data_IF_389413176318
#
_entry.id   IF_389413176318
#
_cell.length_a   1.000
_cell.length_b   1.000
_cell.length_c   1.000
_cell.angle_alpha   90.00
_cell.angle_beta   90.00
_cell.angle_gamma   90.00
#
_symmetry.space_group_name_H-M   'P 1'
#
loop_
_entity.id
_entity.type
_entity.pdbx_description
1 polymer ?
#
# COMPACT_ATOMS: atom_id res chain seq x y z
N UNK A 1 -49.30 12.28 88.44
CA UNK A 1 -50.69 12.38 87.89
C UNK A 1 -50.85 11.75 86.27
N UNK A 2 -51.13 10.73 86.34
CA UNK A 2 -51.79 10.14 85.48
C UNK A 2 -51.40 10.22 83.65
N UNK A 3 -51.26 9.25 83.52
CA UNK A 3 -51.81 8.49 82.06
C UNK A 3 -51.63 8.84 80.84
N UNK A 4 -51.07 7.98 79.84
CA UNK A 4 -51.92 7.21 79.72
C UNK A 4 -50.50 6.95 77.95
N UNK A 5 -50.57 4.79 78.25
CA UNK A 5 -50.08 4.58 77.25
C UNK A 5 -50.96 4.53 75.58
N UNK A 6 -50.10 4.83 74.18
CA UNK A 6 -50.67 4.03 73.38
C UNK A 6 -49.77 3.37 72.64
N UNK A 7 -50.32 2.21 72.41
CA UNK A 7 -49.66 1.20 71.60
C UNK A 7 -50.09 1.62 70.20
N UNK A 8 -48.68 1.35 69.05
CA UNK A 8 -48.24 1.30 67.97
C UNK A 8 -47.70 0.32 67.29
N UNK A 9 -48.34 -0.85 66.87
CA UNK A 9 -47.74 -1.76 66.55
C UNK A 9 -47.44 -1.66 64.66
N UNK A 10 -45.92 -1.24 64.43
CA UNK A 10 -45.49 -0.70 62.88
C UNK A 10 -45.31 -2.85 62.40
N UNK A 11 -46.44 -2.83 61.75
CA UNK A 11 -46.05 -4.01 60.98
C UNK A 11 -44.84 -3.70 60.32
N UNK A 12 -43.72 -4.85 60.12
CA UNK A 12 -42.84 -4.78 59.33
C UNK A 12 -43.18 -5.84 58.18
N UNK A 13 -43.36 -5.39 57.19
CA UNK A 13 -43.14 -5.75 55.55
C UNK A 13 -41.88 -5.87 54.72
N UNK A 14 -41.23 -7.42 55.35
CA UNK A 14 -40.81 -7.77 54.28
C UNK A 14 -40.88 -7.59 52.62
N UNK A 15 -40.20 -6.90 52.19
CA UNK A 15 -40.47 -6.77 50.81
C UNK A 15 -38.72 -7.85 50.39
N UNK A 16 -39.28 -8.94 49.51
CA UNK A 16 -38.77 -10.00 49.21
C UNK A 16 -38.53 -9.70 47.97
N UNK A 17 -37.23 -8.76 47.81
CA UNK A 17 -36.63 -8.84 46.02
C UNK A 17 -36.01 -9.50 45.37
N UNK A 18 -37.15 -10.22 44.63
CA UNK A 18 -36.35 -11.40 43.32
C UNK A 18 -35.60 -10.62 42.96
N UNK A 19 -34.05 -10.83 42.67
CA UNK A 19 -33.10 -10.39 41.85
C UNK A 19 -33.32 -11.50 40.79
N UNK A 20 -34.23 -11.08 39.81
CA UNK A 20 -33.84 -12.00 38.51
C UNK A 20 -32.61 -11.44 37.36
N UNK A 21 -31.89 -12.28 38.09
CA UNK A 21 -30.97 -12.63 36.97
C UNK A 21 -30.85 -12.67 35.76
N UNK A 22 -30.85 -11.76 34.97
CA UNK A 22 -31.26 -11.50 33.59
C UNK A 22 -29.42 -12.06 33.12
N UNK A 23 -29.43 -13.39 32.72
CA UNK A 23 -27.95 -13.74 31.99
C UNK A 23 -28.02 -13.46 30.20
N UNK A 24 -28.05 -12.28 29.97
CA UNK A 24 -27.75 -11.91 28.63
C UNK A 24 -26.70 -12.57 27.93
N UNK A 25 -27.10 -13.63 27.74
CA UNK A 25 -26.00 -14.42 26.83
C UNK A 25 -25.95 -13.22 25.43
N UNK A 26 -24.58 -13.12 25.49
CA UNK A 26 -24.29 -11.96 24.54
C UNK A 26 -23.89 -13.02 23.07
N UNK A 27 -24.81 -12.93 22.26
CA UNK A 27 -24.70 -13.68 21.36
C UNK A 27 -23.61 -12.75 20.34
N UNK A 28 -22.18 -13.52 19.90
CA UNK A 28 -21.33 -13.14 19.49
C UNK A 28 -21.80 -12.49 18.23
N UNK A 29 -21.41 -10.98 17.87
CA UNK A 29 -22.05 -10.46 16.04
C UNK A 29 -21.45 -11.78 15.09
N UNK A 30 -22.77 -12.08 14.62
CA UNK A 30 -22.64 -12.96 13.65
C UNK A 30 -21.66 -12.19 11.90
N UNK A 31 -20.57 -12.48 12.11
CA UNK A 31 -20.16 -11.73 10.79
C UNK A 31 -21.10 -12.07 9.75
N UNK A 32 -22.07 -10.46 9.61
CA UNK A 32 -22.99 -10.18 8.66
C UNK A 32 -22.02 -10.19 7.14
N UNK A 33 -22.26 -11.15 6.37
CA UNK A 33 -22.18 -10.92 4.29
C UNK A 33 -21.26 -9.36 4.59
N UNK A 34 -19.90 -9.32 3.99
CA UNK A 34 -19.86 -8.20 3.78
C UNK A 34 -20.74 -7.12 2.27
N UNK A 35 -21.77 -6.38 3.05
CA UNK A 35 -22.16 -5.85 2.48
C UNK A 35 -21.67 -4.85 1.17
N UNK A 36 -21.35 -5.16 0.51
CA UNK A 36 -21.03 -4.85 -0.88
C UNK A 36 -21.43 -3.29 -0.49
N UNK A 37 -20.87 -2.19 -0.04
CA UNK A 37 -21.10 -0.95 -0.02
C UNK A 37 -20.83 -0.22 -1.30
N UNK A 38 -21.25 1.06 -2.06
CA UNK A 38 -21.40 1.73 -3.08
C UNK A 38 -19.95 2.05 -2.84
N UNK A 39 -19.31 2.28 -4.23
CA UNK A 39 -18.04 3.00 -4.61
C UNK A 39 -17.71 4.36 -3.96
N UNK A 40 -16.59 4.76 -3.11
CA UNK A 40 -16.67 5.80 -2.02
C UNK A 40 -15.65 6.34 -2.60
N UNK A 41 -15.38 7.55 -2.72
CA UNK A 41 -14.05 8.64 -2.89
C UNK A 41 -13.31 8.27 -1.70
N UNK A 42 -13.43 8.52 -0.65
CA UNK A 42 -12.46 8.24 0.55
C UNK A 42 -12.04 6.64 0.56
N UNK A 43 -10.24 7.26 0.03
CA UNK A 43 -9.54 6.08 0.06
C UNK A 43 -8.64 5.77 1.39
N UNK A 44 -9.33 6.57 2.29
CA UNK A 44 -8.15 6.71 3.88
C UNK A 44 -8.22 5.13 4.43
N UNK A 45 -6.61 4.54 4.79
CA UNK A 45 -7.39 3.36 5.99
C UNK A 45 -5.86 2.57 5.33
N UNK A 46 -5.47 1.73 5.79
CA UNK A 46 -3.94 1.22 5.75
C UNK A 46 -4.68 -0.40 4.98
N UNK A 47 -3.43 0.26 3.65
CA UNK A 47 -3.92 -0.89 2.10
C UNK A 47 -2.59 -1.84 2.47
N UNK A 48 -2.75 -3.22 2.24
CA UNK A 48 -1.97 -4.41 1.62
C UNK A 48 -2.08 -4.80 0.33
N UNK A 49 -1.08 -4.90 -0.35
CA UNK A 49 -1.19 -5.12 -1.93
C UNK A 49 -2.06 -6.76 -1.98
N UNK A 50 -3.19 -7.24 -2.54
CA UNK A 50 -3.43 -8.65 -2.09
C UNK A 50 -2.31 -9.81 -3.16
N UNK A 51 -2.00 -10.52 -2.71
CA UNK A 51 -1.19 -11.45 -3.62
C UNK A 51 -2.09 -12.53 -4.33
N UNK A 52 -3.73 -12.34 -4.40
CA UNK A 52 -4.68 -12.66 -5.17
C UNK A 52 -4.85 -12.42 -6.76
N UNK A 53 -4.72 -13.39 -7.73
CA UNK A 53 -4.73 -12.70 -9.03
C UNK A 53 -6.09 -12.11 -9.14
N UNK A 54 -6.14 -11.10 -9.72
CA UNK A 54 -6.99 -10.28 -10.43
C UNK A 54 -8.44 -10.89 -10.65
N UNK A 55 -8.03 -11.68 -11.32
CA UNK A 55 -8.55 -12.88 -12.31
C UNK A 55 -8.31 -14.57 -12.22
N UNK A 56 -9.72 -15.18 -11.88
CA UNK A 56 -9.52 -16.67 -11.41
C UNK A 56 -9.34 -16.78 -12.82
N UNK A 57 -9.50 -16.50 -14.25
CA UNK A 57 -8.92 -16.94 -15.17
C UNK A 57 -7.26 -16.74 -15.71
N UNK A 58 -6.50 -16.18 -15.15
CA UNK A 58 -5.06 -15.73 -15.66
C UNK A 58 -4.36 -16.57 -14.02
N UNK A 59 -3.67 -17.65 -15.09
CA UNK A 59 -2.84 -18.02 -14.44
C UNK A 59 -1.45 -17.48 -14.34
N UNK A 60 -1.70 -16.52 -12.88
CA UNK A 60 -0.86 -16.19 -12.52
C UNK A 60 0.08 -16.80 -11.18
N UNK A 61 1.12 -17.21 -11.26
CA UNK A 61 2.06 -17.41 -9.94
C UNK A 61 2.10 -16.02 -9.00
N UNK A 62 1.85 -16.42 -8.01
CA UNK A 62 2.16 -15.12 -6.36
C UNK A 62 3.37 -15.04 -6.78
N UNK A 63 4.47 -15.49 -7.25
CA UNK A 63 5.77 -15.09 -7.70
C UNK A 63 5.87 -13.85 -8.77
N UNK A 64 5.12 -14.00 -9.72
CA UNK A 64 5.15 -13.12 -11.07
C UNK A 64 4.59 -11.54 -9.99
N UNK A 65 3.81 -11.77 -9.54
CA UNK A 65 2.91 -10.41 -8.76
C UNK A 65 3.64 -10.02 -7.74
N UNK A 66 4.71 -10.79 -7.69
CA UNK A 66 5.24 -9.98 -6.36
C UNK A 66 6.95 -8.93 -6.95
N UNK A 67 7.18 -9.10 -8.43
CA UNK A 67 8.18 -8.78 -9.09
C UNK A 67 8.10 -7.28 -10.00
N UNK A 68 6.64 -7.75 -10.92
CA UNK A 68 6.48 -6.60 -11.89
C UNK A 68 5.11 -6.11 -11.04
N UNK A 69 4.77 -5.08 -12.18
CA UNK A 69 2.92 -4.56 -12.07
C UNK A 69 2.19 -5.22 -13.29
N UNK A 70 3.24 -6.02 -13.99
CA UNK A 70 2.71 -6.61 -15.35
C UNK A 70 3.15 -8.05 -15.35
N UNK A 71 2.82 -9.13 -15.91
CA UNK A 71 2.76 -10.34 -16.64
C UNK A 71 3.43 -10.27 -17.66
N UNK A 72 3.41 -9.50 -18.33
CA UNK A 72 3.70 -9.54 -19.73
C UNK A 72 5.14 -8.75 -20.46
N UNK A 73 6.03 -9.23 -20.99
CA UNK A 73 6.96 -8.51 -21.09
C UNK A 73 7.06 -7.15 -21.56
N UNK A 74 7.43 -5.97 -21.14
CA UNK A 74 7.54 -4.97 -22.06
C UNK A 74 7.88 -4.43 -23.03
N UNK A 75 7.49 -3.34 -23.68
CA UNK A 75 7.44 -3.20 -25.13
C UNK A 75 9.17 -2.37 -25.06
N UNK A 76 10.24 -2.83 -24.81
CA UNK A 76 11.13 -2.33 -24.87
C UNK A 76 11.40 -1.72 -26.07
N UNK A 77 12.24 -0.38 -26.25
CA UNK A 77 13.28 0.00 -27.41
C UNK A 77 14.68 -0.57 -26.65
N UNK A 78 15.49 -0.64 -27.67
CA UNK A 78 16.89 -1.40 -27.77
C UNK A 78 17.94 -0.51 -26.86
N UNK A 79 17.61 0.75 -26.04
CA UNK A 79 18.22 1.90 -25.36
C UNK A 79 17.92 0.76 -23.79
N UNK A 80 16.37 0.90 -23.72
CA UNK A 80 16.23 -0.07 -22.20
C UNK A 80 16.35 -1.40 -22.07
N UNK A 81 16.30 -2.24 -23.26
CA UNK A 81 16.92 -3.52 -23.19
C UNK A 81 18.74 -3.68 -23.25
N UNK A 82 19.33 -2.78 -23.45
CA UNK A 82 20.94 -2.84 -23.20
C UNK A 82 20.30 -2.20 -21.50
N UNK A 83 19.76 -1.83 -20.89
CA UNK A 83 19.80 -1.09 -19.88
C UNK A 83 19.40 -2.41 -18.60
N UNK A 84 18.24 -2.84 -18.89
CA UNK A 84 17.77 -4.29 -18.58
C UNK A 84 19.09 -5.67 -18.17
N UNK A 85 19.46 -5.64 -19.42
CA UNK A 85 20.54 -6.56 -19.25
C UNK A 85 21.74 -6.61 -18.48
N UNK A 86 21.82 -5.04 -17.98
CA UNK A 86 23.27 -4.89 -17.26
C UNK A 86 23.13 -4.67 -16.20
N UNK A 87 21.48 -4.67 -15.44
CA UNK A 87 21.05 -4.58 -14.50
C UNK A 87 21.17 -6.02 -13.62
N UNK A 88 21.61 -5.70 -12.36
CA UNK A 88 21.54 -6.96 -11.35
C UNK A 88 20.85 -7.11 -10.28
N UNK A 89 19.74 -7.09 -10.37
CA UNK A 89 18.26 -7.06 -9.14
C UNK A 89 19.17 -8.41 -7.78
N UNK A 90 19.01 -7.78 -6.89
CA UNK A 90 18.98 -8.48 -5.80
C UNK A 90 18.08 -9.21 -5.39
N UNK A 91 16.75 -9.59 -6.25
CA UNK A 91 15.18 -10.33 -5.96
C UNK A 91 15.21 -10.96 -7.47
N UNK A 92 14.36 -11.55 -7.56
CA UNK A 92 13.86 -12.48 -8.48
C UNK A 92 14.82 -13.49 -9.42
N UNK A 93 13.68 -13.92 -10.41
CA UNK A 93 14.69 -15.11 -11.17
C UNK A 93 16.18 -14.93 -11.59
N UNK A 94 16.26 -13.79 -12.37
CA UNK A 94 18.10 -13.42 -12.70
C UNK A 94 18.82 -12.53 -11.46
N UNK A 95 17.99 -13.23 -9.92
CA UNK A 95 18.94 -12.31 -8.88
C UNK A 95 20.81 -12.35 -8.59
N UNK A 96 21.31 -11.79 -8.14
CA UNK A 96 22.54 -11.58 -7.56
C UNK A 96 22.96 -11.80 -6.28
N UNK A 97 24.46 -11.63 -5.81
CA UNK A 97 24.38 -11.69 -4.76
C UNK A 97 24.71 -10.33 -4.07
N UNK A 98 23.94 -9.43 -3.12
CA UNK A 98 23.99 -8.01 -2.19
C UNK A 98 25.03 -7.62 -2.80
N UNK A 99 26.44 -8.18 -2.84
CA UNK A 99 27.74 -7.71 -3.06
C UNK A 99 27.64 -7.52 -4.77
N UNK A 100 27.21 -7.93 -5.83
CA UNK A 100 27.43 -7.95 -6.87
C UNK A 100 26.21 -6.88 -7.33
N UNK A 101 25.16 -6.83 -6.42
CA UNK A 101 23.96 -6.19 -7.01
C UNK A 101 24.27 -4.54 -7.37
N UNK A 102 23.82 -4.31 -8.54
CA UNK A 102 23.64 -2.25 -9.13
C UNK A 102 21.93 -1.54 -8.71
N UNK A 103 21.03 -2.82 -7.38
CA UNK A 103 19.77 -2.39 -7.36
C UNK A 103 20.01 -0.91 -6.28
N UNK A 104 19.34 0.08 -6.89
CA UNK A 104 19.11 1.67 -5.80
C UNK A 104 18.68 1.23 -4.69
N UNK A 105 18.24 0.05 -4.55
CA UNK A 105 17.12 0.03 -3.06
C UNK A 105 17.71 -0.56 -2.08
N UNK A 106 18.70 -1.82 -2.29
CA UNK A 106 19.79 -2.16 -1.27
C UNK A 106 20.88 -1.29 -0.72
N UNK A 107 20.61 -0.02 -1.18
CA UNK A 107 21.33 1.65 -0.69
C UNK A 107 20.65 2.25 -0.15
N UNK A 108 19.19 1.97 0.21
CA UNK A 108 18.17 2.90 1.17
C UNK A 108 17.77 4.03 0.20
N UNK A 109 17.85 3.79 -1.40
CA UNK A 109 17.08 5.05 -1.90
C UNK A 109 15.92 4.64 -2.29
N UNK A 110 15.17 5.89 -2.25
CA UNK A 110 13.50 5.82 -2.80
C UNK A 110 13.54 4.39 -3.94
N UNK A 111 12.67 3.89 -3.89
CA UNK A 111 12.41 3.29 -4.79
C UNK A 111 11.57 3.23 -6.13
N UNK A 112 10.73 4.84 -5.94
CA UNK A 112 10.51 5.43 -7.27
C UNK A 112 8.59 4.70 -7.26
N UNK A 113 7.87 5.41 -8.26
CA UNK A 113 6.53 4.84 -8.21
C UNK A 113 7.12 4.59 -10.21
N UNK A 114 6.32 2.81 -10.14
CA UNK A 114 5.06 2.12 -9.29
C UNK A 114 6.08 1.49 -8.55
N UNK A 115 7.12 1.31 -8.31
CA UNK A 115 8.02 0.03 -7.49
C UNK A 115 7.64 0.34 -6.14
N UNK A 116 7.78 1.62 -5.72
CA UNK A 116 6.99 1.58 -4.13
C UNK A 116 6.09 0.67 -3.68
N UNK A 117 5.15 0.17 -4.57
CA UNK A 117 4.23 -0.65 -4.08
C UNK A 117 4.20 -2.17 -4.50
N UNK A 118 5.64 -2.30 -4.89
CA UNK A 118 5.80 -3.63 -5.13
C UNK A 118 7.29 -4.52 -3.50
N UNK A 119 7.40 -3.28 -3.01
CA UNK A 119 8.25 -3.83 -2.03
C UNK A 119 7.95 -4.57 -0.87
N UNK A 120 8.33 -6.15 -1.05
CA UNK A 120 8.06 -7.29 0.01
C UNK A 120 6.45 -7.37 0.40
N UNK A 121 5.21 -6.60 -0.19
CA UNK A 121 4.14 -6.48 0.04
C UNK A 121 3.98 -5.76 1.79
N UNK A 122 4.59 -4.87 1.78
CA UNK A 122 4.55 -4.14 2.98
C UNK A 122 3.00 -3.20 2.93
N UNK A 123 2.44 -2.72 3.72
CA UNK A 123 1.03 -2.04 3.63
C UNK A 123 2.10 -0.19 3.31
N UNK A 124 0.56 -0.02 3.02
CA UNK A 124 0.37 1.44 3.07
C UNK A 124 -0.64 2.52 3.62
N UNK A 125 -0.07 3.09 4.31
CA UNK A 125 -1.34 4.25 4.92
C UNK A 125 -1.89 5.17 4.31
N UNK A 126 -3.18 5.14 3.63
CA UNK A 126 -3.76 6.36 2.84
C UNK A 126 -4.75 7.62 3.36
N UNK A 127 -3.74 8.61 3.86
CA UNK A 127 -4.59 10.05 4.36
C UNK A 127 -5.04 10.76 3.30
N UNK A 128 -6.31 10.90 3.57
CA UNK A 128 -6.88 11.50 2.79
C UNK A 128 -7.09 13.17 3.12
N UNK A 129 -7.27 14.37 2.59
CA UNK A 129 -7.08 15.74 3.26
C UNK A 129 -8.18 16.73 2.01
N UNK A 130 -8.29 17.51 1.99
CA UNK A 130 -9.27 18.63 1.41
C UNK A 130 -8.79 18.75 -0.01
N UNK A 131 -7.66 18.74 -0.02
CA UNK A 131 -6.62 18.96 -1.28
C UNK A 131 -5.36 18.03 -1.42
N UNK A 132 -5.20 16.98 -0.65
CA UNK A 132 -4.17 16.17 -0.77
C UNK A 132 -4.43 15.15 -0.41
N UNK A 133 -3.30 13.74 -0.95
CA UNK A 133 -3.64 12.55 -0.50
C UNK A 133 -2.23 12.58 -0.20
N UNK A 134 -2.09 11.89 1.23
CA UNK A 134 -0.33 11.35 1.54
C UNK A 134 -0.46 9.98 1.30
N UNK A 135 0.10 9.04 1.16
CA UNK A 135 0.49 7.59 0.58
C UNK A 135 1.83 7.51 1.89
N UNK A 136 1.77 7.09 3.12
CA UNK A 136 2.60 6.37 4.11
C UNK A 136 2.53 4.72 3.52
N UNK A 137 4.14 4.37 3.34
CA UNK A 137 4.51 3.29 3.01
C UNK A 137 5.50 2.70 4.34
N UNK A 138 5.20 1.40 4.93
CA UNK A 138 5.79 0.77 6.06
C UNK A 138 7.08 1.16 5.90
N UNK A 139 7.73 0.30 4.76
CA UNK A 139 8.90 0.20 4.15
C UNK A 139 9.35 1.92 3.93
N UNK A 140 10.76 1.58 5.11
CA UNK A 140 12.03 2.87 5.41
C UNK A 140 10.76 4.27 5.61
N UNK A 141 9.49 4.31 5.46
CA UNK A 141 8.39 5.28 5.69
C UNK A 141 8.59 6.06 4.68
N UNK A 142 8.93 5.66 3.32
CA UNK A 142 8.66 6.36 2.10
C UNK A 142 6.99 7.71 2.49
N UNK A 143 7.38 8.54 1.92
CA UNK A 143 5.80 9.09 1.51
C UNK A 143 5.56 9.94 0.47
N UNK A 144 4.60 9.55 -0.07
CA UNK A 144 4.01 10.23 -1.42
C UNK A 144 2.96 11.34 -1.15
N UNK A 145 3.10 12.15 -1.94
CA UNK A 145 2.24 13.35 -1.61
C UNK A 145 1.44 13.33 -3.13
N UNK A 146 0.02 13.50 -3.16
CA UNK A 146 -0.70 13.50 -4.44
C UNK A 146 -1.63 14.58 -4.15
N UNK A 147 -0.99 15.91 -4.86
CA UNK A 147 -1.76 17.35 -4.91
C UNK A 147 -3.48 16.89 -5.59
N UNK A 148 -4.70 17.73 -4.90
CA UNK A 148 -6.21 17.19 -5.47
C UNK A 148 -6.47 18.97 -4.97
N UNK A 149 -5.74 19.98 -5.41
CA UNK A 149 -6.39 21.19 -5.14
C UNK A 149 -6.13 21.90 -6.40
N UNK A 150 -6.59 20.96 -8.25
CA UNK A 150 -6.43 21.43 -8.97
C UNK A 150 -5.09 21.89 -9.33
N UNK A 151 -4.23 22.16 -8.92
CA UNK A 151 -2.94 22.78 -9.38
C UNK A 151 -2.37 22.04 -10.66
N UNK A 152 -1.44 22.89 -11.58
CA UNK A 152 -0.92 21.76 -12.47
C UNK A 152 0.44 21.32 -11.81
N UNK A 153 1.45 20.71 -13.03
CA UNK A 153 2.78 20.56 -12.81
C UNK A 153 3.76 21.72 -12.96
N UNK A 154 4.69 22.17 -12.03
CA UNK A 154 4.97 23.06 -12.13
C UNK A 154 6.15 22.69 -13.64
N UNK A 155 6.58 24.26 -14.24
CA UNK A 155 6.88 24.17 -15.50
C UNK A 155 8.67 23.71 -15.37
N UNK A 156 9.00 24.41 -14.13
CA UNK A 156 10.62 23.85 -14.05
C UNK A 156 10.81 22.94 -12.60
N UNK A 157 10.25 21.33 -13.01
CA UNK A 157 10.28 20.67 -12.30
C UNK A 157 11.84 20.03 -12.11
N UNK A 158 12.35 20.10 -11.01
CA UNK A 158 13.38 19.04 -10.06
C UNK A 158 13.38 18.08 -10.35
N UNK A 159 14.32 16.45 -10.66
CA UNK A 159 13.47 15.29 -11.29
C UNK A 159 14.26 15.09 -9.64
N UNK A 160 12.57 14.02 -9.38
CA UNK A 160 12.81 13.33 -7.64
C UNK A 160 12.79 12.26 -8.12
N UNK A 161 12.82 11.15 -7.15
CA UNK A 161 12.55 9.57 -7.08
C UNK A 161 11.45 9.43 -6.90
N UNK A 162 10.26 10.36 -6.85
CA UNK A 162 8.70 10.06 -6.90
C UNK A 162 8.00 10.88 -7.33
N UNK A 163 8.31 11.55 -8.51
CA UNK A 163 7.76 12.25 -9.32
C UNK A 163 7.25 13.35 -8.19
N UNK A 164 6.66 14.17 -9.41
CA UNK A 164 5.29 15.18 -9.06
C UNK A 164 4.21 14.55 -9.23
N UNK A 165 3.28 14.52 -8.43
CA UNK A 165 1.80 13.89 -8.54
C UNK A 165 1.01 15.06 -8.55
N UNK A 166 -0.31 14.87 -9.48
CA UNK A 166 -1.38 15.67 -9.20
C UNK A 166 -2.10 14.75 -9.46
N UNK A 167 -3.87 14.81 -8.40
CA UNK A 167 -4.72 13.83 -8.51
C UNK A 167 -5.93 14.57 -9.09
N UNK A 168 -7.20 14.11 -10.00
CA UNK A 168 -8.21 14.76 -10.03
C UNK A 168 -9.13 13.29 -9.84
N UNK A 169 -10.43 13.98 -9.49
CA UNK A 169 -11.49 12.77 -9.30
C UNK A 169 -11.94 13.00 -10.38
N UNK A 170 -12.32 11.62 -10.75
CA UNK A 170 -13.59 11.26 -12.12
C UNK A 170 -14.04 10.30 -11.79
N UNK A 171 -15.68 10.64 -10.91
CA UNK A 171 -16.37 9.77 -10.39
C UNK A 171 -16.23 9.27 -8.93
N UNK A 172 -16.32 8.22 -8.83
CA UNK A 172 -15.14 7.74 -7.79
C UNK A 172 -14.06 7.06 -8.27
N UNK A 173 -13.23 7.49 -9.09
CA UNK A 173 -11.75 7.23 -9.35
C UNK A 173 -10.80 8.64 -9.69
N UNK A 174 -9.79 8.24 -8.48
CA UNK A 174 -8.78 9.48 -8.49
C UNK A 174 -8.04 8.95 -9.32
N UNK A 175 -7.59 9.96 -10.41
CA UNK A 175 -6.58 9.96 -11.49
C UNK A 175 -5.51 10.55 -11.11
N UNK A 176 -4.40 10.17 -11.11
CA UNK A 176 -3.08 10.63 -10.67
C UNK A 176 -2.15 10.52 -11.71
N UNK A 177 -1.57 11.89 -12.24
CA UNK A 177 -1.11 12.00 -13.05
C UNK A 177 0.85 12.18 -12.66
N UNK A 178 2.01 11.74 -12.90
CA UNK A 178 2.93 11.66 -12.29
C UNK A 178 4.05 12.13 -13.05
N UNK A 179 5.01 13.26 -13.21
CA UNK A 179 6.04 13.11 -14.15
C UNK A 179 7.24 14.10 -13.04
N UNK A 180 8.25 14.73 -13.65
CA UNK A 180 9.18 14.70 -13.12
C UNK A 180 10.01 13.68 -11.95
N UNK A 181 10.51 12.75 -12.84
CA UNK A 181 11.11 11.02 -11.85
C UNK A 181 12.38 11.45 -12.65
N UNK A 182 13.52 11.35 -11.67
CA UNK A 182 14.87 10.94 -12.10
C UNK A 182 15.64 9.57 -12.32
N UNK A 183 15.83 9.34 -13.25
CA UNK A 183 16.27 8.35 -13.84
C UNK A 183 17.12 7.28 -13.07
N UNK A 184 17.10 7.53 -11.75
CA UNK A 184 18.06 6.44 -10.74
C UNK A 184 17.58 5.38 -10.25
N UNK A 185 16.17 4.76 -10.34
CA UNK A 185 15.48 3.70 -10.42
C UNK A 185 14.89 2.65 -11.27
N UNK A 186 13.85 1.50 -11.21
CA UNK A 186 13.35 0.71 -11.56
C UNK A 186 12.35 1.21 -11.64
N UNK A 187 11.42 0.24 -12.47
CA UNK A 187 10.02 0.35 -12.66
C UNK A 187 9.14 -0.83 -11.24
N UNK A 188 9.60 -1.64 -11.18
CA UNK A 188 9.86 -2.55 -10.68
C UNK A 188 11.24 -4.00 -10.31
N UNK A 189 10.74 -4.75 -9.50
CA UNK A 189 11.59 -5.86 -9.03
C UNK A 189 11.96 -6.64 -9.87
N UNK A 190 11.99 -6.50 -11.31
CA UNK A 190 12.85 -7.30 -12.45
C UNK A 190 13.14 -6.04 -12.93
N UNK A 191 13.67 -5.11 -12.31
CA UNK A 191 14.55 -4.19 -13.16
C UNK A 191 14.53 -3.73 -14.54
N UNK A 192 12.88 -3.04 -14.73
CA UNK A 192 13.05 -2.65 -16.06
C UNK A 192 13.00 -0.96 -15.78
N UNK A 193 13.84 -0.33 -16.64
CA UNK A 193 14.19 1.05 -16.83
C UNK A 193 13.35 1.54 -17.32
N UNK A 194 13.84 2.64 -16.75
CA UNK A 194 13.12 4.06 -16.75
C UNK A 194 14.17 5.37 -17.25
N UNK A 195 13.43 6.26 -18.41
CA UNK A 195 14.01 7.64 -18.33
C UNK A 195 13.54 8.61 -17.40
N UNK A 196 14.34 9.65 -17.94
CA UNK A 196 13.28 10.77 -16.98
C UNK A 196 12.11 11.49 -17.89
N UNK A 197 11.98 11.18 -19.20
CA UNK A 197 10.54 11.31 -19.97
C UNK A 197 9.75 10.41 -19.38
N UNK A 198 10.06 9.52 -17.95
CA UNK A 198 8.58 8.41 -17.53
C UNK A 198 7.48 9.60 -17.15
N UNK A 199 6.54 9.14 -17.68
CA UNK A 199 5.17 9.26 -17.18
C UNK A 199 4.37 8.63 -16.52
N UNK A 200 3.70 8.03 -15.57
CA UNK A 200 2.71 7.36 -14.28
C UNK A 200 1.69 7.98 -14.07
N UNK A 201 0.52 7.41 -14.44
CA UNK A 201 -0.98 7.45 -14.88
C UNK A 201 -1.73 6.38 -13.98
N UNK A 202 -2.18 6.97 -12.89
CA UNK A 202 -2.70 5.94 -11.84
C UNK A 202 -4.23 5.85 -11.75
N UNK A 203 -5.00 4.93 -12.07
CA UNK A 203 -6.21 5.37 -11.66
C UNK A 203 -6.66 4.06 -10.43
N UNK A 204 -6.82 5.09 -9.73
CA UNK A 204 -7.37 4.58 -8.11
C UNK A 204 -8.90 4.44 -7.69
N UNK A 205 -9.29 3.20 -7.66
CA UNK A 205 -10.31 3.30 -6.75
C UNK A 205 -10.85 2.09 -5.91
N UNK A 206 -12.02 2.51 -4.79
CA UNK A 206 -12.16 2.03 -3.76
C UNK A 206 -13.63 1.40 -4.48
N UNK A 207 -13.60 -0.28 -5.22
CA UNK A 207 -14.44 -0.72 -5.32
C UNK A 207 -15.67 -1.53 -4.65
N UNK A 208 -15.29 -1.62 -2.88
CA UNK A 208 -16.34 -1.56 -1.72
C UNK A 208 -15.13 -1.16 -0.82
N UNK A 209 -15.87 -1.51 0.27
CA UNK A 209 -15.47 -1.17 1.76
C UNK A 209 -13.65 -1.79 1.99
N UNK A 210 -13.97 -2.74 1.00
CA UNK A 210 -12.92 -3.38 1.76
C UNK A 210 -11.32 -3.68 0.71
N UNK A 211 -11.98 -3.26 -0.85
CA UNK A 211 -10.63 -3.12 -1.88
C UNK A 211 -10.56 -2.22 -2.57
N UNK A 212 -9.30 -1.86 -2.70
CA UNK A 212 -8.89 -0.93 -3.27
C UNK A 212 -8.33 -1.09 -4.90
N UNK A 213 -8.84 -1.25 -6.18
CA UNK A 213 -7.65 -0.67 -6.98
C UNK A 213 -7.20 0.32 -7.33
N UNK A 214 -5.94 -0.01 -8.28
CA UNK A 214 -5.08 0.88 -8.59
C UNK A 214 -4.71 0.09 -10.71
N UNK A 215 -4.90 1.03 -11.32
CA UNK A 215 -4.57 0.68 -12.54
C UNK A 215 -3.65 1.54 -13.44
N UNK A 216 -2.24 0.87 -13.66
CA UNK A 216 -1.14 2.43 -13.68
C UNK A 216 -0.59 1.81 -15.19
N UNK A 217 -0.47 2.87 -15.71
CA UNK A 217 -0.04 3.03 -17.11
C UNK A 217 1.33 3.88 -17.07
N UNK A 218 2.40 2.88 -17.88
CA UNK A 218 3.73 3.60 -18.01
C UNK A 218 3.75 3.81 -19.60
N UNK A 219 4.52 5.40 -19.59
CA UNK A 219 4.40 6.47 -20.87
C UNK A 219 5.80 6.89 -20.86
N UNK A 220 6.93 6.21 -21.39
CA UNK A 220 8.36 6.34 -21.67
C UNK A 220 8.99 6.28 -22.91
N UNK A 221 8.62 7.14 -23.85
CA UNK A 221 9.49 6.89 -25.14
C UNK A 221 10.34 6.69 -25.39
N UNK A 222 11.66 6.82 -24.66
CA UNK A 222 12.54 6.45 -24.65
C UNK A 222 13.42 5.02 -24.16
N UNK A 223 12.24 5.36 -23.33
CA UNK A 223 12.44 3.37 -22.76
C UNK A 223 11.52 2.41 -23.49
N UNK A 224 10.65 2.85 -23.76
CA UNK A 224 9.02 2.44 -24.75
C UNK A 224 9.03 2.24 -25.68
N UNK A 225 8.55 1.23 -26.36
CA UNK A 225 8.00 1.61 -27.98
C UNK A 225 6.28 2.44 -27.72
N UNK A 226 5.61 1.38 -26.98
CA UNK A 226 4.23 2.16 -26.88
C UNK A 226 3.91 1.73 -25.29
N UNK A 227 2.90 2.67 -24.77
CA UNK A 227 2.50 2.84 -23.24
C UNK A 227 2.12 1.27 -22.75
N UNK A 228 2.47 0.59 -21.61
CA UNK A 228 1.89 -0.59 -20.86
C UNK A 228 1.70 -0.28 -19.50
N UNK A 229 1.90 -1.24 -18.87
CA UNK A 229 1.30 -0.72 -17.27
C UNK A 229 0.92 -2.17 -16.72
N UNK A 230 -0.21 -2.39 -15.61
CA UNK A 230 -0.73 -3.29 -14.70
C UNK A 230 -1.96 -2.63 -14.08
N UNK A 231 -2.08 -4.08 -12.93
CA UNK A 231 -3.28 -3.41 -12.48
C UNK A 231 -3.06 -4.70 -10.85
N UNK A 232 -3.14 -3.71 -9.69
CA UNK A 232 -2.94 -4.44 -8.41
C UNK A 232 -4.12 -4.22 -7.64
N UNK A 233 -4.31 -5.35 -6.50
CA UNK A 233 -5.93 -5.09 -6.00
C UNK A 233 -5.31 -4.84 -4.66
N UNK A 234 -5.64 -4.09 -3.76
CA UNK A 234 -5.40 -3.75 -2.45
C UNK A 234 -6.23 -4.12 -1.55
N UNK A 235 -6.37 -4.88 -0.44
CA UNK A 235 -7.24 -5.28 0.96
C UNK A 235 -7.17 -4.30 2.02
N UNK A 236 -7.95 -3.55 2.50
CA UNK A 236 -8.37 -3.12 3.51
C UNK A 236 -7.85 -3.94 4.75
N UNK A 237 -7.16 -2.92 5.27
CA UNK A 237 -6.52 -4.02 6.97
C UNK A 237 -6.93 -2.98 8.45
N UNK A 238 -7.76 -2.74 8.99
CA UNK A 238 -8.41 -2.06 9.27
C UNK A 238 -7.74 -2.12 11.23
N UNK A 239 -7.65 -3.40 11.33
CA UNK A 239 -6.56 -3.28 12.73
C UNK A 239 -4.96 -3.07 12.86
N UNK A 240 -4.55 -2.80 11.38
CA UNK A 240 -3.06 -2.65 10.99
C UNK A 240 -3.19 -1.08 11.02
N UNK A 241 -1.69 -0.97 11.76
CA UNK A 241 -0.87 0.51 11.93
C UNK A 241 0.21 0.43 11.15
N UNK A 242 0.80 0.80 10.31
CA UNK A 242 2.05 1.40 9.90
C UNK A 242 3.03 1.19 10.88
N UNK A 243 4.18 0.06 10.89
CA UNK A 243 5.40 -0.47 11.49
C UNK A 243 6.18 0.69 11.44
N UNK A 244 7.75 0.23 12.06
CA UNK A 244 8.56 0.71 11.93
C UNK A 244 9.27 -0.04 11.24
N UNK A 245 10.10 0.02 9.87
CA UNK A 245 10.81 -0.89 8.86
C UNK A 245 11.58 0.31 8.09
N UNK A 246 13.16 0.26 9.13
CA UNK A 246 14.11 0.82 8.59
C UNK A 246 14.96 0.07 7.14
N UNK A 247 15.27 0.53 6.49
CA UNK A 247 15.84 -0.13 5.01
C UNK A 247 17.24 -0.61 5.67
N UNK A 248 18.10 0.41 6.28
CA UNK A 248 19.68 -0.07 7.03
C UNK A 248 19.62 -0.82 7.59
N UNK A 249 18.73 -1.00 8.47
CA UNK A 249 18.52 -3.06 9.28
C UNK A 249 18.57 -3.92 9.00
N UNK A 250 18.00 -3.94 7.56
CA UNK A 250 18.20 -5.00 6.80
C UNK A 250 19.52 -4.65 5.95
N UNK A 251 20.38 -4.00 5.55
CA UNK A 251 21.20 -4.10 4.94
C UNK A 251 22.32 -4.72 6.37
N UNK A 252 22.56 -4.64 7.05
CA UNK A 252 23.36 -4.80 8.67
C UNK A 252 22.83 -5.96 8.78
N UNK A 253 21.77 -6.49 9.32
CA UNK A 253 21.73 -8.13 9.45
C UNK A 253 22.07 -9.03 8.25
N UNK A 254 22.16 -8.63 6.79
CA UNK A 254 22.43 -9.25 5.66
C UNK A 254 23.85 -9.55 5.51
N UNK A 255 24.81 -8.40 6.25
CA UNK A 255 25.89 -8.70 6.30
C UNK A 255 26.39 -9.13 7.80
N UNK A 256 25.99 -9.03 8.55
CA UNK A 256 26.23 -10.02 9.86
C UNK A 256 26.06 -11.42 9.11
N UNK A 257 25.04 -12.06 8.67
CA UNK A 257 24.91 -13.29 8.24
C UNK A 257 25.90 -13.38 7.34
N UNK A 258 26.44 -12.86 6.58
CA UNK A 258 27.62 -13.28 5.54
C UNK A 258 28.92 -13.39 6.75
N UNK A 259 29.14 -13.06 7.72
CA UNK A 259 30.27 -13.36 8.60
C UNK A 259 30.14 -14.12 9.13
N UNK A 260 28.90 -14.77 9.39
CA UNK A 260 28.97 -15.78 10.54
C UNK A 260 28.79 -17.02 9.35
N UNK A 261 28.79 -17.09 8.08
CA UNK A 261 28.95 -18.29 6.66
C UNK A 261 29.81 -18.15 6.32
N UNK A 262 30.64 -17.17 6.24
CA UNK A 262 32.29 -16.84 6.01
C UNK A 262 33.61 -17.58 6.64
N UNK A 263 33.00 -18.19 8.01
CA UNK A 263 33.86 -18.36 9.57
C UNK A 263 33.57 -19.39 9.86
N UNK A 264 33.79 -20.74 8.18
CA UNK A 264 33.84 -21.75 8.65
C UNK A 264 35.42 -22.34 7.88
#
# INVERSE_FOLDING_TARGET
MRNRLVSSIVAMAALVCSSILFAQTAEKPGMTKAQKSAPTTDLSGVWRRSRRAPDKARKYTIYELAFSITTQKPPMTPWAEAKFKAAKPNVGPNSVGLAETNDPIVNCFPPGVPRVYLIRGEPVEIMQTSGKIVMLFEYDHFIREIFTDGRQHPKDLSPTWMGDAIGKWEGDTLVVDTVGFNDKTWLDNDSHPHSEDLHVVERMRRVNHDTLTIDTTIEDPKAYTKPWGGHAIYELKPDWNIGEMVCEDNITFSDMQKKTEGGK
#
